data_IF_355419422744
#
_entry.id   IF_355419422744
#
_cell.length_a   1.000
_cell.length_b   1.000
_cell.length_c   1.000
_cell.angle_alpha   90.00
_cell.angle_beta   90.00
_cell.angle_gamma   90.00
#
_symmetry.space_group_name_H-M   'P 1'
#
loop_
_entity.id
_entity.type
_entity.pdbx_description
1 polymer ?
#
# COMPACT_ATOMS: atom_id res chain seq x y z
N UNK A 1 9.50 -16.98 0.04
CA UNK A 1 9.85 -15.39 -0.33
C UNK A 1 9.15 -15.10 -1.30
N UNK A 2 7.91 -13.79 -0.87
CA UNK A 2 7.31 -13.58 -1.66
C UNK A 2 7.69 -12.76 -2.70
N UNK A 3 6.77 -12.88 -4.26
CA UNK A 3 7.35 -12.29 -4.91
C UNK A 3 6.77 -11.23 -4.89
N UNK A 4 7.55 -9.88 -5.57
CA UNK A 4 7.16 -8.29 -5.31
C UNK A 4 5.57 -8.08 -5.69
N UNK A 5 5.39 -9.03 -6.82
CA UNK A 5 3.86 -8.87 -6.82
C UNK A 5 2.85 -8.66 -6.27
N UNK A 6 2.91 -10.13 -5.12
CA UNK A 6 2.69 -10.39 -4.44
C UNK A 6 2.64 -9.67 -2.85
N UNK A 7 3.68 -8.88 -2.64
CA UNK A 7 4.10 -8.27 -1.70
C UNK A 7 3.29 -6.71 -1.94
N UNK A 8 2.87 -5.92 -3.67
CA UNK A 8 2.39 -4.95 -3.83
C UNK A 8 1.04 -5.21 -3.37
N UNK A 9 0.26 -6.39 -3.53
CA UNK A 9 -0.98 -7.05 -3.48
C UNK A 9 -1.49 -6.44 -2.55
N UNK A 10 -0.92 -7.33 -1.29
CA UNK A 10 -0.95 -7.46 0.09
C UNK A 10 -0.85 -6.09 0.57
N UNK A 11 0.11 -5.02 0.38
CA UNK A 11 -0.29 -3.89 0.92
C UNK A 11 -1.33 -3.20 -0.15
N UNK A 12 -1.51 -2.84 -1.35
CA UNK A 12 -2.89 -2.51 -1.80
C UNK A 12 -3.92 -2.59 -1.37
N UNK A 13 -4.18 -4.58 -0.89
CA UNK A 13 -5.86 -4.65 -0.40
C UNK A 13 -5.61 -3.86 1.27
N UNK A 14 -4.51 -4.27 1.48
CA UNK A 14 -4.50 -3.78 3.20
C UNK A 14 -5.03 -2.16 3.03
N UNK A 15 -4.21 -1.75 2.42
CA UNK A 15 -4.65 -0.30 2.30
C UNK A 15 -6.41 0.07 2.21
N UNK A 16 -6.36 -0.51 0.87
CA UNK A 16 -8.28 -0.84 0.59
C UNK A 16 -8.80 -0.82 1.61
N UNK A 17 -9.10 -1.68 2.67
CA UNK A 17 -9.26 -2.80 3.78
C UNK A 17 -9.64 -1.71 4.75
N UNK A 18 -8.29 -1.42 5.39
CA UNK A 18 -8.01 -1.03 7.00
C UNK A 18 -7.89 0.81 6.98
N UNK A 19 -6.96 1.26 5.45
CA UNK A 19 -6.29 2.30 5.20
C UNK A 19 -5.07 2.16 5.56
N UNK A 20 -4.43 0.79 6.34
CA UNK A 20 -2.95 1.03 6.91
C UNK A 20 -1.99 -0.34 5.86
N UNK A 21 -1.13 0.19 5.64
CA UNK A 21 -0.41 -0.77 4.63
C UNK A 21 0.59 -1.94 5.69
N UNK A 22 -0.29 -3.12 5.37
CA UNK A 22 0.69 -3.98 6.06
C UNK A 22 1.44 -5.27 5.00
N UNK A 23 2.46 -5.57 5.20
CA UNK A 23 3.03 -7.25 4.36
C UNK A 23 3.57 -8.21 5.19
N UNK A 24 3.39 -9.27 5.07
CA UNK A 24 3.93 -10.24 5.85
C UNK A 24 5.54 -10.26 5.75
N UNK A 25 6.02 -9.64 4.54
CA UNK A 25 7.66 -9.09 4.80
C UNK A 25 8.25 -7.86 5.55
N UNK A 26 7.94 -7.34 6.73
CA UNK A 26 8.10 -6.52 7.06
C UNK A 26 9.54 -5.49 6.16
N UNK A 27 10.68 -6.32 6.25
CA UNK A 27 12.00 -5.17 5.75
C UNK A 27 12.12 -4.89 4.35
N UNK A 28 10.94 -4.92 3.73
CA UNK A 28 10.46 -4.37 2.56
C UNK A 28 9.24 -3.18 2.42
N UNK A 29 8.70 -2.92 3.61
CA UNK A 29 7.13 -2.77 3.49
C UNK A 29 7.30 -0.99 3.37
N UNK A 30 8.14 -0.31 4.16
CA UNK A 30 8.21 1.14 4.35
C UNK A 30 8.92 1.33 2.51
N UNK A 31 9.83 1.14 2.02
CA UNK A 31 10.68 1.25 0.38
C UNK A 31 9.15 0.91 -0.64
N UNK A 32 8.74 -0.20 -0.20
CA UNK A 32 7.38 -0.59 -1.45
C UNK A 32 6.22 0.56 -0.88
N UNK A 33 6.07 1.17 0.14
CA UNK A 33 4.97 2.34 0.26
C UNK A 33 5.34 4.00 -0.18
N UNK A 34 6.99 4.11 0.07
CA UNK A 34 7.36 5.16 -0.46
C UNK A 34 7.37 4.99 -1.94
N UNK A 35 8.10 4.00 -2.51
CA UNK A 35 7.52 3.77 -4.25
C UNK A 35 6.36 4.23 -4.54
N UNK A 36 5.07 3.45 -3.73
CA UNK A 36 3.93 3.90 -4.46
C UNK A 36 3.08 5.02 -3.78
N UNK A 37 3.80 5.85 -3.02
CA UNK A 37 3.70 7.66 -2.97
C UNK A 37 4.24 7.97 -3.80
N UNK A 38 5.37 8.00 -3.75
CA UNK A 38 6.06 8.53 -5.32
C UNK A 38 5.35 8.48 -6.85
N UNK A 39 4.95 7.44 -7.09
CA UNK A 39 4.23 7.01 -8.31
C UNK A 39 2.78 7.13 -8.07
N UNK A 40 2.01 8.06 -7.07
CA UNK A 40 0.40 8.45 -6.81
C UNK A 40 -0.07 7.35 -6.99
N UNK A 41 0.29 5.99 -6.63
CA UNK A 41 -0.83 4.78 -6.55
C UNK A 41 -1.67 5.25 -5.33
N UNK A 42 -1.35 5.25 -3.86
CA UNK A 42 -1.54 5.76 -2.69
C UNK A 42 -1.57 7.23 -1.99
N UNK A 43 -2.19 7.95 -1.66
CA UNK A 43 -1.83 8.93 -0.69
C UNK A 43 -1.94 8.91 0.66
N UNK A 44 -1.33 9.73 1.87
CA UNK A 44 -1.42 9.86 3.10
C UNK A 44 -2.85 10.60 3.29
N UNK A 45 -3.15 10.23 4.42
CA UNK A 45 -5.05 10.96 4.77
C UNK A 45 -4.69 11.28 6.09
N UNK A 46 -3.69 11.10 7.08
CA UNK A 46 -3.88 11.64 8.36
C UNK A 46 -2.52 11.55 8.82
N UNK A 47 -2.00 12.61 9.53
CA UNK A 47 -1.09 13.62 10.38
C UNK A 47 -1.59 13.56 11.69
N UNK A 48 -2.74 13.51 12.13
CA UNK A 48 -3.21 13.48 13.70
C UNK A 48 -3.01 12.37 15.01
N UNK A 49 -1.96 12.40 15.72
CA UNK A 49 -1.85 11.63 16.68
C UNK A 49 -1.91 10.01 17.21
N UNK A 50 -2.43 9.58 15.99
CA UNK A 50 -2.35 7.74 15.77
C UNK A 50 -1.18 7.24 15.64
N UNK A 51 0.12 6.57 16.30
CA UNK A 51 0.46 5.82 16.08
C UNK A 51 1.31 4.96 14.37
N UNK A 52 0.23 4.62 14.23
CA UNK A 52 0.17 4.54 12.65
C UNK A 52 -0.40 5.32 11.55
N UNK A 53 0.34 5.70 10.50
CA UNK A 53 0.44 6.73 9.19
C UNK A 53 -1.35 5.71 8.34
N UNK A 54 -2.07 6.31 8.06
CA UNK A 54 -3.22 5.97 7.46
C UNK A 54 -2.68 6.78 5.88
N UNK A 55 -3.53 5.57 5.35
CA UNK A 55 -3.16 5.98 3.49
C UNK A 55 -4.69 5.51 2.90
N UNK A 56 -4.56 6.09 2.08
CA UNK A 56 -5.50 5.96 0.72
C UNK A 56 -5.28 5.34 -1.07
N UNK A 57 -5.96 4.22 -1.35
CA UNK A 57 -5.71 4.51 -2.79
C UNK A 57 -6.32 5.73 -3.62
N UNK A 58 -5.31 5.49 -4.64
CA UNK A 58 -6.17 6.74 -5.72
C UNK A 58 -6.67 5.77 -6.90
N UNK A 59 -7.22 6.35 -7.85
CA UNK A 59 -7.60 5.71 -9.09
C UNK A 59 -6.60 5.13 -9.67
N UNK A 60 -5.28 5.24 -9.52
CA UNK A 60 -3.91 4.60 -10.04
C UNK A 60 -3.37 3.23 -9.32
N UNK A 61 -3.93 3.57 -7.74
CA UNK A 61 -3.40 2.66 -6.98
C UNK A 61 -4.79 1.47 -6.94
N UNK A 62 -6.22 1.82 -7.31
CA UNK A 62 -6.96 1.09 -7.50
C UNK A 62 -7.10 -0.14 -9.12
N UNK A 63 -6.86 0.41 -9.54
CA UNK A 63 -6.76 0.02 -11.16
C UNK A 63 -4.92 -0.75 -11.28
N UNK A 64 -3.88 -0.79 -10.27
CA UNK A 64 -3.07 -1.24 -10.22
C UNK A 64 -3.29 -2.75 -9.39
N UNK A 65 -3.69 -2.54 -8.59
CA UNK A 65 -4.75 -3.46 -7.42
C UNK A 65 -5.25 -4.34 -8.12
N UNK A 66 -6.48 -3.97 -8.97
CA UNK A 66 -7.15 -4.92 -9.93
C UNK A 66 -6.31 -5.78 -10.75
N UNK A 67 -4.90 -4.75 -11.35
CA UNK A 67 -4.37 -5.55 -12.30
C UNK A 67 -3.40 -6.80 -11.60
N UNK A 68 -3.14 -6.74 -9.99
CA UNK A 68 -2.34 -7.39 -9.29
C UNK A 68 -2.88 -8.72 -9.25
N UNK A 69 -4.45 -9.03 -9.19
CA UNK A 69 -5.69 -10.07 -8.70
C UNK A 69 -5.37 -10.62 -10.03
N UNK A 70 -5.12 -10.60 -10.99
CA UNK A 70 -4.73 -11.55 -12.29
C UNK A 70 -3.44 -12.11 -12.50
#
# INVERSE_FOLDING_TARGET
MLSLNEKLYQILESISTTGVPTCRDATRLFTLVDHLIFHKCIVKINESDSQQAKYRLTDKGEKMLKNLKK
#
